data_IF_703100019606
#
_entry.id   IF_703100019606
#
_cell.length_a   1.000
_cell.length_b   1.000
_cell.length_c   1.000
_cell.angle_alpha   90.00
_cell.angle_beta   90.00
_cell.angle_gamma   90.00
#
_symmetry.space_group_name_H-M   'P 1'
#
loop_
_entity.id
_entity.type
_entity.pdbx_description
1 polymer ?
#
# COMPACT_ATOMS: atom_id res chain seq x y z
N UNK A 1 5.21 1.41 -19.06
CA UNK A 1 4.76 1.01 -18.16
C UNK A 1 3.41 -0.05 -18.29
N UNK A 2 3.61 -1.35 -18.18
CA UNK A 2 3.29 -2.59 -18.73
C UNK A 2 1.48 -2.74 -18.29
N UNK A 3 0.81 -2.91 -18.78
CA UNK A 3 -0.29 -2.44 -18.57
C UNK A 3 -1.51 -3.10 -17.49
N UNK A 4 -0.92 -4.05 -16.98
CA UNK A 4 -0.85 -5.07 -15.95
C UNK A 4 -0.74 -4.38 -14.65
N UNK A 5 0.88 -4.23 -14.81
CA UNK A 5 1.02 -2.76 -13.54
C UNK A 5 -0.17 -1.51 -13.01
N UNK A 6 -0.38 -1.02 -14.16
CA UNK A 6 -1.24 -0.22 -14.13
C UNK A 6 -2.20 -0.57 -13.65
N UNK A 7 -2.98 -1.60 -14.06
CA UNK A 7 -4.01 -2.01 -14.00
C UNK A 7 -4.57 -2.27 -12.60
N UNK A 8 -3.62 -3.11 -11.80
CA UNK A 8 -4.30 -3.83 -10.96
C UNK A 8 -3.41 -2.57 -9.79
N UNK A 9 -2.82 -1.25 -10.01
CA UNK A 9 -2.82 -0.58 -9.06
C UNK A 9 -3.64 0.78 -9.16
N UNK A 10 -4.43 0.72 -10.34
CA UNK A 10 -5.66 1.83 -10.03
C UNK A 10 -6.81 0.44 -9.63
N UNK A 11 -6.75 -0.73 -9.74
CA UNK A 11 -8.09 -1.41 -9.26
C UNK A 11 -7.73 -1.85 -7.32
N UNK A 12 -6.66 -2.00 -7.03
CA UNK A 12 -6.25 -1.85 -5.28
C UNK A 12 -6.24 -0.17 -4.91
N UNK A 13 -6.51 0.72 -5.51
CA UNK A 13 -6.55 2.09 -5.10
C UNK A 13 -7.92 2.18 -5.10
N UNK A 14 -8.53 1.80 -6.12
CA UNK A 14 -9.87 2.30 -6.17
C UNK A 14 -10.51 1.21 -4.98
N UNK A 15 -10.46 0.52 -4.71
CA UNK A 15 -10.77 -0.78 -3.55
C UNK A 15 -9.88 -0.01 -2.33
N UNK A 16 -8.88 0.21 -1.74
CA UNK A 16 -9.02 1.40 -0.92
C UNK A 16 -9.58 2.41 -0.62
N UNK A 17 -10.15 3.22 -1.93
CA UNK A 17 -11.13 4.34 -1.36
C UNK A 17 -12.67 3.61 -1.16
N UNK A 18 -12.51 2.59 -1.90
CA UNK A 18 -14.11 2.47 -1.68
C UNK A 18 -13.76 1.17 0.12
N UNK A 19 -12.70 0.89 0.93
CA UNK A 19 -13.06 0.91 2.20
C UNK A 19 -13.02 -0.59 2.06
N UNK A 20 -12.16 -1.19 1.09
CA UNK A 20 -12.18 -2.56 0.80
C UNK A 20 -13.50 -3.62 1.07
N UNK A 21 -14.66 -3.03 0.62
CA UNK A 21 -15.67 -3.29 0.62
C UNK A 21 -16.23 -4.48 -0.27
N UNK A 22 -15.97 -5.86 0.28
CA UNK A 22 -16.50 -6.78 -0.95
C UNK A 22 -15.61 -7.65 -0.97
N UNK A 23 -13.71 -7.07 -0.98
CA UNK A 23 -12.85 -7.61 -1.13
C UNK A 23 -12.56 -8.81 0.01
N UNK A 24 -11.87 -10.03 -0.57
CA UNK A 24 -11.50 -11.56 0.09
C UNK A 24 -10.48 -11.74 -0.34
N UNK A 25 -9.89 -11.80 1.24
CA UNK A 25 -8.23 -12.20 0.73
C UNK A 25 -7.97 -13.51 -0.08
N UNK A 26 -7.30 -13.16 -1.12
CA UNK A 26 -6.52 -14.73 -2.23
C UNK A 26 -5.85 -15.63 -0.75
N UNK A 27 -6.37 -16.93 -1.21
CA UNK A 27 -5.87 -18.09 -0.46
C UNK A 27 -4.42 -17.82 -0.05
N UNK A 28 -3.90 -18.64 0.95
CA UNK A 28 -2.87 -19.15 1.48
C UNK A 28 -1.88 -18.19 2.17
N UNK A 29 -2.16 -16.77 2.26
CA UNK A 29 -1.44 -15.72 2.88
C UNK A 29 -1.80 -15.84 4.54
N UNK A 30 -0.59 -16.94 4.95
CA UNK A 30 -0.72 -16.56 6.44
C UNK A 30 -0.01 -15.76 7.14
N UNK A 31 -0.29 -14.36 6.57
CA UNK A 31 -0.06 -13.14 7.00
C UNK A 31 -1.42 -12.85 8.24
N UNK A 32 -0.78 -12.09 9.54
CA UNK A 32 -1.76 -11.53 10.79
C UNK A 32 -2.00 -10.25 10.36
N UNK A 33 -2.47 -9.83 9.59
CA UNK A 33 -3.02 -8.21 9.30
C UNK A 33 -4.80 -8.36 8.93
N UNK A 34 -5.10 -7.34 9.80
CA UNK A 34 -6.58 -7.43 9.42
C UNK A 34 -6.73 -5.72 8.27
N UNK A 35 -7.76 -5.89 7.89
CA UNK A 35 -7.98 -4.72 7.24
C UNK A 35 -7.92 -3.44 7.23
N UNK A 36 -8.69 -2.87 8.58
CA UNK A 36 -8.27 -1.63 9.40
C UNK A 36 -7.23 -1.38 9.83
N UNK A 37 -6.08 -2.43 9.90
CA UNK A 37 -4.51 -1.70 9.78
C UNK A 37 -4.76 -1.06 7.96
N UNK A 38 -4.25 -1.70 7.47
CA UNK A 38 -3.97 -0.91 5.95
C UNK A 38 -4.84 -0.23 5.75
N UNK A 39 -6.15 0.01 5.83
CA UNK A 39 -7.29 1.41 5.81
C UNK A 39 -6.94 2.40 6.69
N UNK A 40 -5.99 1.92 7.80
CA UNK A 40 -6.20 3.34 8.57
C UNK A 40 -4.23 3.55 8.27
N UNK A 41 -3.79 3.10 7.89
CA UNK A 41 -2.40 3.38 7.41
C UNK A 41 -2.47 4.14 6.17
N UNK A 42 -3.51 3.52 4.96
CA UNK A 42 -3.69 4.57 3.60
C UNK A 42 -4.58 6.16 4.00
N UNK A 43 -5.55 5.61 4.81
CA UNK A 43 -6.04 7.31 5.17
C UNK A 43 -5.01 8.05 6.13
N UNK A 44 -4.40 7.85 7.07
CA UNK A 44 -3.18 8.57 7.63
C UNK A 44 -2.36 9.14 6.90
N UNK A 45 -1.58 8.02 5.57
CA UNK A 45 -1.04 9.00 4.57
C UNK A 45 -1.18 9.72 3.42
N UNK A 46 -2.53 9.41 3.37
CA UNK A 46 -3.43 10.10 2.48
C UNK A 46 -4.14 11.50 3.01
N UNK A 47 -4.21 11.65 4.36
CA UNK A 47 -4.52 12.77 5.00
C UNK A 47 -3.30 13.97 4.74
N UNK A 48 -2.26 13.35 5.21
CA UNK A 48 -0.74 13.68 5.65
C UNK A 48 -0.31 14.52 4.10
N UNK A 49 -0.61 13.44 2.73
CA UNK A 49 -0.63 14.13 1.25
C UNK A 49 -1.10 14.88 0.78
N UNK A 50 -2.81 14.98 1.51
CA UNK A 50 -3.52 16.41 1.27
C UNK A 50 -3.46 17.40 1.85
N UNK A 51 -3.24 17.39 3.01
CA UNK A 51 -2.64 18.35 4.18
C UNK A 51 -0.95 18.88 3.50
N UNK A 52 -1.02 20.34 3.05
CA UNK A 52 0.29 20.72 3.31
C UNK A 52 0.82 20.96 4.53
N UNK A 53 0.88 20.02 5.48
CA UNK A 53 1.64 19.61 6.58
C UNK A 53 2.69 18.72 6.88
N UNK A 54 3.75 19.38 6.50
CA UNK A 54 5.02 17.89 6.72
C UNK A 54 6.31 19.23 5.92
N UNK A 55 7.42 18.51 6.64
CA UNK A 55 8.41 19.23 5.95
C UNK A 55 8.75 17.59 5.19
N UNK A 56 9.76 17.67 3.76
CA UNK A 56 9.87 17.47 2.81
C UNK A 56 10.36 15.69 2.79
N UNK A 57 10.93 15.15 4.06
CA UNK A 57 11.06 13.91 4.88
C UNK A 57 9.32 13.47 4.85
N UNK A 58 8.65 14.14 5.67
CA UNK A 58 7.31 13.38 6.45
C UNK A 58 6.82 12.97 5.15
N UNK A 59 6.89 14.65 3.82
CA UNK A 59 6.10 13.76 2.32
C UNK A 59 6.26 12.39 2.31
N UNK A 60 7.30 12.02 2.15
CA UNK A 60 8.33 11.18 1.39
C UNK A 60 7.80 10.08 2.38
N UNK A 61 7.98 9.93 3.24
CA UNK A 61 7.23 8.39 4.36
C UNK A 61 6.25 8.69 4.24
N UNK A 62 5.34 9.17 3.87
CA UNK A 62 3.66 9.97 3.50
C UNK A 62 3.40 9.13 2.59
N UNK A 63 3.88 9.27 1.50
CA UNK A 63 3.94 8.88 -0.18
C UNK A 63 4.47 6.97 -0.30
N UNK A 64 5.55 6.85 0.73
CA UNK A 64 6.10 5.68 0.52
C UNK A 64 4.59 4.38 1.26
N UNK A 65 4.22 5.01 2.46
CA UNK A 65 3.22 4.28 2.95
C UNK A 65 2.36 4.02 2.05
N UNK A 66 1.40 5.11 1.61
CA UNK A 66 0.18 4.91 0.58
C UNK A 66 0.79 4.49 -0.45
N UNK A 67 1.21 4.27 -1.29
CA UNK A 67 1.80 3.57 -2.33
C UNK A 67 2.19 1.77 -1.63
N UNK A 68 2.75 1.78 -0.42
CA UNK A 68 2.87 0.23 -0.04
C UNK A 68 1.08 -0.36 -0.08
N UNK A 69 0.49 0.51 0.85
CA UNK A 69 -0.91 -0.14 1.47
C UNK A 69 -1.44 -0.82 -0.18
N UNK A 70 -1.14 -0.03 -1.73
CA UNK A 70 -1.36 -0.18 -2.67
C UNK A 70 -1.36 -1.36 -3.36
N UNK A 71 0.08 -1.60 -2.74
CA UNK A 71 1.03 -2.75 -3.09
C UNK A 71 0.56 -3.94 -2.27
N UNK A 72 0.46 -3.48 -1.00
CA UNK A 72 -0.21 -4.82 -0.03
C UNK A 72 -1.46 -5.58 -0.70
N UNK A 73 -2.73 -4.39 -1.19
CA UNK A 73 -3.62 -4.56 -1.16
C UNK A 73 -4.04 -5.79 -2.35
N UNK A 74 -3.42 -5.19 -3.40
CA UNK A 74 -2.46 -6.19 -4.71
C UNK A 74 -1.81 -7.47 -4.22
N UNK A 75 -1.52 -7.78 -3.22
CA UNK A 75 -0.87 -8.87 -2.81
C UNK A 75 -1.73 -9.90 -1.83
N UNK A 76 -2.54 -9.53 -1.05
CA UNK A 76 -3.89 -9.93 -0.52
C UNK A 76 -5.30 -10.29 -1.26
N UNK A 77 -5.67 -9.01 -2.14
CA UNK A 77 -6.93 -9.53 -2.66
C UNK A 77 -6.98 -9.76 -3.98
N UNK A 78 -5.99 -9.60 -4.73
CA UNK A 78 -6.00 -9.77 -5.82
C UNK A 78 -5.00 -11.18 -6.57
N UNK A 79 -5.00 -11.88 -7.75
CA UNK A 79 -4.70 -12.98 -8.68
C UNK A 79 -2.86 -12.58 -8.59
N UNK A 80 -1.89 -13.85 -8.33
CA UNK A 80 -0.88 -13.89 -8.39
C UNK A 80 0.12 -12.85 -9.24
N UNK A 81 -0.77 -12.29 -10.54
CA UNK A 81 -0.30 -11.12 -11.85
C UNK A 81 -0.16 -10.37 -10.95
N UNK A 82 -1.07 -9.72 -10.04
CA UNK A 82 -1.18 -8.87 -9.48
C UNK A 82 0.69 -7.95 -8.18
N UNK A 83 0.99 -9.07 -8.34
CA UNK A 83 2.36 -9.11 -7.69
C UNK A 83 3.86 -8.50 -8.79
N UNK A 84 3.26 -8.55 -9.88
CA UNK A 84 4.18 -8.19 -10.79
C UNK A 84 4.33 -5.91 -10.79
N UNK A 85 5.32 -5.80 -10.27
CA UNK A 85 5.38 -4.12 -10.18
C UNK A 85 6.12 -3.69 -11.12
N UNK A 86 6.57 -2.69 -12.28
CA UNK A 86 7.53 -1.96 -13.10
C UNK A 86 8.40 -0.98 -11.58
N UNK A 87 9.32 -0.95 -11.97
CA UNK A 87 10.35 0.38 -11.09
C UNK A 87 11.38 0.41 -11.92
N UNK A 88 11.58 1.37 -12.36
CA UNK A 88 12.41 2.31 -13.41
C UNK A 88 12.99 1.57 -14.41
N UNK A 89 11.62 1.03 -14.72
CA UNK A 89 11.57 0.08 -16.44
C UNK A 89 12.11 -1.66 -16.20
N UNK A 90 12.21 -2.04 -14.95
CA UNK A 90 12.47 -3.18 -14.43
C UNK A 90 11.10 -3.79 -13.31
N UNK A 91 10.70 -4.84 -13.53
CA UNK A 91 10.09 -5.92 -13.19
C UNK A 91 10.79 -6.53 -12.29
N UNK A 92 9.64 -6.52 -10.84
CA UNK A 92 9.75 -6.88 -9.66
C UNK A 92 8.74 -7.58 -9.64
N UNK A 93 8.35 -8.65 -8.56
CA UNK A 93 7.56 -9.91 -8.02
C UNK A 93 7.35 -9.16 -6.33
N UNK A 94 6.67 -8.63 -5.86
CA UNK A 94 6.71 -8.04 -4.60
C UNK A 94 5.49 -9.51 -3.98
N UNK A 95 5.64 -9.29 -2.32
CA UNK A 95 4.72 -10.47 -1.72
C UNK A 95 4.49 -9.72 -0.89
N UNK A 96 3.57 -10.25 0.22
CA UNK A 96 2.27 -9.44 1.17
C UNK A 96 3.56 -9.60 2.18
N UNK A 97 3.84 -10.17 2.95
CA UNK A 97 5.06 -10.15 4.28
C UNK A 97 6.06 -8.64 3.95
N UNK A 98 6.89 -9.12 3.06
CA UNK A 98 7.22 -7.75 2.79
C UNK A 98 7.01 -6.22 2.63
N UNK A 99 5.83 -5.99 1.82
CA UNK A 99 4.93 -5.28 2.08
C UNK A 99 4.76 -4.84 3.93
N UNK A 100 4.21 -5.71 4.59
CA UNK A 100 3.59 -5.13 5.64
C UNK A 100 5.02 -5.04 6.41
N UNK A 101 5.99 -5.80 6.35
CA UNK A 101 6.79 -5.02 7.00
C UNK A 101 7.40 -3.27 6.95
N UNK A 102 7.63 -3.54 5.51
CA UNK A 102 7.83 -1.96 5.09
C UNK A 102 6.55 -1.26 5.58
N UNK A 103 4.99 -0.95 5.62
CA UNK A 103 4.53 -0.61 5.51
C UNK A 103 4.12 -0.39 7.18
N UNK A 104 4.77 -1.01 7.93
CA UNK A 104 4.78 -1.36 9.78
C UNK A 104 5.65 -0.35 9.89
N UNK A 105 7.26 -0.41 9.47
CA UNK A 105 8.53 0.27 9.42
C UNK A 105 7.90 1.61 9.42
N UNK A 106 7.62 1.93 8.07
CA UNK A 106 7.55 3.82 7.43
C UNK A 106 6.27 4.13 8.41
N UNK A 107 5.03 3.47 8.52
CA UNK A 107 4.07 3.86 9.71
C UNK A 107 4.54 4.81 10.96
N UNK A 108 5.39 3.61 11.84
CA UNK A 108 5.90 3.86 12.60
C UNK A 108 7.15 5.14 12.85
N UNK A 109 7.83 5.27 11.68
CA UNK A 109 8.52 6.59 11.60
C UNK A 109 7.79 7.95 10.59
N UNK A 110 6.96 7.55 10.27
CA UNK A 110 5.82 9.00 10.08
C UNK A 110 5.10 9.50 11.16
N UNK A 111 4.53 8.48 12.26
CA UNK A 111 3.97 8.51 13.35
C UNK A 111 5.19 9.72 14.40
N UNK A 112 6.34 9.31 14.16
CA UNK A 112 7.51 10.10 14.82
C UNK A 112 7.55 10.85 14.69
N UNK A 113 7.59 11.70 13.60
CA UNK A 113 7.58 13.03 12.42
C UNK A 113 6.91 13.88 13.05
N UNK A 114 5.63 13.50 13.11
CA UNK A 114 4.66 14.39 13.73
C UNK A 114 3.95 14.53 15.37
N UNK A 115 4.74 14.11 15.96
CA UNK A 115 5.01 13.88 17.51
C UNK A 115 5.98 14.83 17.67
#
# INVERSE_FOLDING_TARGET
MKEIDKKYSDLARADLFDDLIGCKLEGDISISIEKSEILNAFNYSGDILRGNFGGDLCYQIAETVFETCIRLTRCLFYPVEARTIVLQGNEYSINAEQQLKVLRTNLNMLKKLES
#
